data_IF_616876847185
#
_entry.id   IF_616876847185
#
_cell.length_a   1.000
_cell.length_b   1.000
_cell.length_c   1.000
_cell.angle_alpha   90.00
_cell.angle_beta   90.00
_cell.angle_gamma   90.00
#
_symmetry.space_group_name_H-M   'P 1'
#
loop_
_entity.id
_entity.type
_entity.pdbx_description
1 polymer ?
#
# COMPACT_ATOMS: atom_id res chain seq x y z
N UNK A 1 8.64 11.77 23.21
CA UNK A 1 7.49 11.33 22.35
C UNK A 1 6.87 12.70 21.74
N UNK A 2 6.20 13.75 22.19
CA UNK A 2 5.39 15.13 21.06
C UNK A 2 5.33 15.21 20.10
N UNK A 3 6.97 15.07 19.67
CA UNK A 3 7.38 15.67 18.33
C UNK A 3 7.22 14.26 17.21
N UNK A 4 7.24 12.99 17.88
CA UNK A 4 6.57 11.94 16.88
C UNK A 4 5.39 12.33 16.29
N UNK A 5 5.00 12.57 17.12
CA UNK A 5 2.92 12.77 16.88
C UNK A 5 3.04 13.82 16.27
N UNK A 6 3.58 15.19 16.02
CA UNK A 6 3.30 16.52 15.50
C UNK A 6 3.86 15.79 13.78
N UNK A 7 5.16 15.20 13.77
CA UNK A 7 5.08 14.36 12.45
C UNK A 7 4.02 13.79 11.91
N UNK A 8 3.77 12.79 13.07
CA UNK A 8 2.74 11.92 12.34
C UNK A 8 1.48 12.48 11.85
N UNK A 9 1.32 13.53 12.44
CA UNK A 9 0.22 14.07 11.83
C UNK A 9 0.30 14.93 10.50
N UNK A 10 1.65 15.28 10.29
CA UNK A 10 2.11 16.22 9.21
C UNK A 10 1.98 14.80 8.08
N UNK A 11 1.93 13.89 8.55
CA UNK A 11 2.36 12.81 7.51
C UNK A 11 0.93 11.63 7.29
N UNK A 12 0.06 12.05 7.94
CA UNK A 12 -1.49 11.34 8.33
C UNK A 12 -2.49 11.36 7.11
N UNK A 13 -1.82 12.70 6.05
CA UNK A 13 -3.05 12.64 5.13
C UNK A 13 -2.37 12.07 4.10
N UNK A 14 -1.19 11.79 4.23
CA UNK A 14 -0.17 11.18 2.87
C UNK A 14 -0.40 9.55 3.04
N UNK A 15 -0.29 9.25 4.27
CA UNK A 15 -0.08 7.46 4.65
C UNK A 15 -1.41 7.13 4.35
N UNK A 16 -3.05 8.25 4.49
CA UNK A 16 -4.14 7.87 4.20
C UNK A 16 -4.37 7.42 3.11
N UNK A 17 -3.89 8.10 2.13
CA UNK A 17 -3.73 8.25 0.32
C UNK A 17 -3.25 6.96 -0.14
N UNK A 18 -1.72 6.66 0.58
CA UNK A 18 -1.22 5.02 0.72
C UNK A 18 -2.27 4.23 0.82
N UNK A 19 -2.53 4.06 2.37
CA UNK A 19 -3.44 2.85 2.84
C UNK A 19 -4.70 3.00 1.67
N UNK A 20 -5.23 3.93 1.51
CA UNK A 20 -6.75 4.18 0.99
C UNK A 20 -6.48 3.26 -0.86
N UNK A 21 -5.07 3.68 -1.62
CA UNK A 21 -4.95 2.65 -2.79
C UNK A 21 -4.45 1.66 -2.74
N UNK A 22 -3.88 1.46 -1.72
CA UNK A 22 -3.50 -0.36 -1.00
C UNK A 22 -4.38 -0.94 -0.62
N UNK A 23 -5.53 -0.83 -0.23
CA UNK A 23 -7.02 -1.11 0.08
C UNK A 23 -7.56 -1.61 -1.08
N UNK A 24 -7.87 -0.50 -1.96
CA UNK A 24 -9.03 -0.44 -3.05
C UNK A 24 -8.12 -1.70 -4.24
N UNK A 25 -6.70 -1.79 -3.91
CA UNK A 25 -5.95 -2.62 -5.00
C UNK A 25 -5.97 -3.74 -4.45
N UNK A 26 -6.26 -4.31 -3.30
CA UNK A 26 -6.26 -5.58 -2.22
C UNK A 26 -7.95 -6.03 -2.65
N UNK A 27 -9.11 -5.28 -2.67
CA UNK A 27 -9.81 -5.65 -2.76
C UNK A 27 -10.05 -5.72 -4.42
N UNK A 28 -9.64 -5.26 -5.34
CA UNK A 28 -10.02 -5.70 -6.62
C UNK A 28 -8.98 -6.99 -6.87
N UNK A 29 -8.17 -7.77 -6.67
CA UNK A 29 -7.27 -8.45 -6.75
C UNK A 29 -7.69 -10.03 -5.62
N UNK A 30 -8.36 -9.34 -4.67
CA UNK A 30 -8.86 -10.38 -3.92
C UNK A 30 -10.55 -10.91 -4.70
N UNK A 31 -11.32 -10.02 -4.79
CA UNK A 31 -12.47 -10.56 -5.64
C UNK A 31 -11.83 -11.52 -7.09
N UNK A 32 -11.37 -11.07 -7.90
CA UNK A 32 -10.64 -11.75 -9.13
C UNK A 32 -10.18 -12.80 -8.71
N UNK A 33 -9.36 -12.74 -7.66
CA UNK A 33 -8.93 -14.38 -6.81
C UNK A 33 -9.87 -15.64 -6.87
N UNK A 34 -10.94 -15.05 -6.12
CA UNK A 34 -12.07 -15.51 -5.14
C UNK A 34 -12.77 -15.85 -6.55
N UNK A 35 -13.27 -15.59 -7.37
CA UNK A 35 -13.76 -15.75 -8.89
C UNK A 35 -13.03 -16.39 -9.62
N UNK A 36 -11.58 -16.63 -9.82
CA UNK A 36 -10.83 -17.20 -10.35
C UNK A 36 -10.77 -19.14 -9.91
N UNK A 37 -11.04 -19.29 -8.33
CA UNK A 37 -10.96 -20.26 -7.68
C UNK A 37 -12.43 -20.76 -7.56
N UNK A 38 -13.51 -20.03 -7.27
CA UNK A 38 -14.93 -20.39 -7.32
C UNK A 38 -15.81 -21.58 -7.99
N UNK A 39 -14.85 -22.17 -8.30
CA UNK A 39 -15.18 -23.79 -8.91
C UNK A 39 -14.44 -24.66 -8.60
N UNK A 40 -13.70 -25.10 -7.71
CA UNK A 40 -12.72 -26.11 -7.17
C UNK A 40 -12.92 -26.81 -6.14
N UNK A 41 -13.66 -27.96 -5.87
CA UNK A 41 -13.25 -28.70 -4.66
C UNK A 41 -11.74 -28.84 -4.20
N UNK A 42 -11.72 -28.48 -2.82
CA UNK A 42 -10.88 -28.16 -1.85
C UNK A 42 -10.12 -27.01 -2.20
N UNK A 43 -10.80 -25.87 -2.46
CA UNK A 43 -9.85 -24.73 -2.50
C UNK A 43 -9.89 -24.26 -0.94
N UNK A 44 -8.34 -23.14 -0.31
CA UNK A 44 -8.21 -22.67 0.96
C UNK A 44 -9.57 -21.37 0.92
N UNK A 45 -10.04 -21.24 -0.18
CA UNK A 45 -10.59 -19.92 -0.77
C UNK A 45 -12.00 -19.92 -0.39
N UNK A 46 -12.50 -20.28 0.62
CA UNK A 46 -13.97 -20.49 0.86
C UNK A 46 -14.79 -19.41 1.33
N UNK A 47 -14.09 -17.89 1.41
CA UNK A 47 -14.95 -16.69 1.55
C UNK A 47 -13.60 -15.61 1.13
N UNK A 48 -14.44 -14.17 0.93
CA UNK A 48 -14.04 -12.95 0.37
C UNK A 48 -12.85 -12.86 1.59
N UNK A 49 -12.98 -12.78 3.11
CA UNK A 49 -12.04 -12.42 4.07
C UNK A 49 -10.56 -13.21 3.84
N UNK A 50 -11.32 -14.68 3.16
CA UNK A 50 -9.94 -15.49 3.07
C UNK A 50 -8.94 -15.04 2.27
N UNK A 51 -9.80 -15.58 0.42
CA UNK A 51 -8.49 -14.47 -0.35
C UNK A 51 -8.29 -12.52 -0.11
N UNK A 52 -8.94 -11.92 1.00
CA UNK A 52 -8.33 -10.90 1.41
C UNK A 52 -6.86 -11.42 1.94
N UNK A 53 -6.60 -12.17 3.10
CA UNK A 53 -5.53 -12.49 3.62
C UNK A 53 -4.58 -12.86 2.49
N UNK A 54 -4.85 -13.62 1.51
CA UNK A 54 -3.91 -14.31 0.29
C UNK A 54 -3.19 -13.31 0.09
N UNK A 55 -4.24 -12.26 -0.64
CA UNK A 55 -3.92 -11.25 -1.50
C UNK A 55 -3.14 -10.03 -0.57
N UNK A 56 -3.50 -10.09 0.56
CA UNK A 56 -2.41 -8.97 1.70
C UNK A 56 -0.84 -9.84 1.35
N UNK A 57 -1.07 -11.33 1.83
CA UNK A 57 0.51 -11.58 1.43
C UNK A 57 1.13 -11.63 0.05
N UNK A 58 0.51 -11.99 -0.90
CA UNK A 58 0.76 -11.61 -1.76
C UNK A 58 1.48 -10.57 -2.88
N UNK A 59 0.37 -9.36 -2.42
CA UNK A 59 0.80 -7.99 -3.30
C UNK A 59 2.14 -7.24 -2.13
N UNK A 60 2.06 -7.66 -0.84
CA UNK A 60 3.21 -7.29 0.11
C UNK A 60 4.32 -8.23 -0.30
N UNK A 61 4.19 -8.66 -1.07
CA UNK A 61 5.64 -10.33 -1.25
C UNK A 61 6.16 -10.92 0.04
N UNK A 62 5.22 -11.01 1.13
CA UNK A 62 5.05 -11.69 1.69
C UNK A 62 5.54 -13.65 1.47
N UNK A 63 4.37 -13.59 0.82
CA UNK A 63 4.44 -15.06 0.76
C UNK A 63 4.80 -16.31 1.29
N UNK A 64 3.79 -15.94 2.37
CA UNK A 64 3.74 -17.20 3.38
C UNK A 64 3.57 -18.75 2.91
N UNK A 65 2.86 -19.07 2.15
CA UNK A 65 2.74 -20.14 1.09
C UNK A 65 1.68 -20.58 2.16
N UNK A 66 0.74 -20.66 3.09
CA UNK A 66 -0.07 -21.33 3.94
C UNK A 66 -1.24 -21.35 2.88
N UNK A 67 -1.46 -20.33 2.16
CA UNK A 67 -2.77 -20.50 1.23
C UNK A 67 -2.46 -19.91 -0.16
N UNK A 68 -2.49 -21.37 -1.27
CA UNK A 68 -2.24 -20.81 -2.75
C UNK A 68 -3.06 -21.60 -3.53
N UNK A 69 -3.46 -20.76 -4.90
CA UNK A 69 -4.70 -20.89 -5.81
C UNK A 69 -4.00 -22.71 -6.51
N UNK A 70 -5.43 -23.47 -6.67
CA UNK A 70 -4.73 -24.29 -7.28
C UNK A 70 -5.36 -24.71 -8.76
N UNK A 71 -6.11 -23.70 -8.98
CA UNK A 71 -6.39 -23.58 -10.50
C UNK A 71 -5.15 -22.90 -11.24
N UNK A 72 -5.01 -22.90 -12.57
CA UNK A 72 -4.17 -22.35 -13.56
C UNK A 72 -4.67 -21.03 -13.64
N UNK A 73 -5.72 -20.81 -13.67
CA UNK A 73 -6.33 -19.36 -13.64
C UNK A 73 -5.85 -19.04 -12.51
N UNK A 74 -5.89 -19.19 -11.53
CA UNK A 74 -5.68 -18.85 -10.16
C UNK A 74 -4.47 -18.05 -9.86
N UNK A 75 -3.28 -19.45 -10.58
CA UNK A 75 -1.57 -19.20 -10.39
C UNK A 75 -1.42 -18.04 -11.25
N UNK A 76 -1.89 -17.97 -12.53
CA UNK A 76 -2.12 -16.58 -13.37
C UNK A 76 -2.33 -15.75 -12.68
N UNK A 77 -3.30 -15.32 -12.07
CA UNK A 77 -3.78 -14.32 -11.45
C UNK A 77 -2.79 -14.14 -10.20
N UNK A 78 -2.23 -14.86 -9.44
CA UNK A 78 -1.77 -14.83 -8.41
C UNK A 78 -0.59 -14.00 -8.78
N UNK A 79 0.40 -14.74 -9.79
CA UNK A 79 1.48 -13.84 -10.55
C UNK A 79 1.49 -12.50 -10.57
N UNK A 80 0.22 -12.38 -11.55
CA UNK A 80 -0.48 -10.86 -12.01
C UNK A 80 -0.15 -10.07 -10.65
N UNK A 81 -1.23 -10.42 -9.62
CA UNK A 81 -1.25 -10.02 -8.44
C UNK A 81 -0.01 -9.36 -7.74
N UNK A 82 1.00 -10.46 -7.64
CA UNK A 82 2.11 -9.90 -7.17
C UNK A 82 3.34 -8.91 -7.97
N UNK A 83 3.03 -9.16 -9.61
CA UNK A 83 3.67 -7.85 -10.56
C UNK A 83 3.33 -6.41 -10.15
N UNK A 84 1.88 -6.75 -9.76
CA UNK A 84 1.03 -5.59 -9.77
C UNK A 84 0.93 -5.04 -8.05
N UNK A 85 1.18 -5.36 -7.21
CA UNK A 85 1.55 -4.92 -6.13
C UNK A 85 2.74 -4.18 -5.81
N UNK A 86 3.80 -5.26 -6.18
CA UNK A 86 5.32 -4.14 -6.02
C UNK A 86 4.82 -2.36 -7.12
N UNK A 87 4.33 -2.75 -8.60
CA UNK A 87 4.01 -1.74 -9.01
C UNK A 87 2.87 -0.57 -8.49
N UNK A 88 1.88 -0.95 -7.94
CA UNK A 88 1.34 0.15 -6.91
C UNK A 88 1.93 0.30 -5.44
N UNK A 89 2.64 -0.46 -5.07
CA UNK A 89 4.15 -0.28 -3.99
C UNK A 89 4.57 1.44 -4.72
N UNK A 90 5.66 0.94 -5.47
CA UNK A 90 6.29 1.68 -6.25
C UNK A 90 5.59 2.99 -6.38
N UNK A 91 3.98 3.67 -6.98
CA UNK A 91 3.83 4.70 -7.33
C UNK A 91 3.75 5.76 -5.92
N UNK A 92 3.33 4.93 -5.09
CA UNK A 92 2.66 6.55 -3.97
C UNK A 92 3.97 6.62 -2.93
N UNK A 93 5.68 5.50 -3.10
CA UNK A 93 6.07 5.45 -2.26
C UNK A 93 6.90 7.42 -2.92
N UNK A 94 7.04 7.35 -3.88
CA UNK A 94 7.70 8.62 -4.31
C UNK A 94 7.01 9.66 -4.19
N UNK A 95 5.66 9.77 -4.55
CA UNK A 95 4.94 10.35 -4.14
C UNK A 95 4.73 10.99 -3.06
N UNK A 96 4.75 9.90 -1.68
CA UNK A 96 4.91 11.02 -0.91
C UNK A 96 6.05 11.29 -0.27
N UNK A 97 7.81 11.01 -0.85
CA UNK A 97 8.55 11.41 -0.63
C UNK A 97 8.65 12.63 -1.12
N UNK A 98 8.48 13.03 -2.29
CA UNK A 98 8.18 14.46 -3.21
C UNK A 98 7.03 15.32 -2.33
N UNK A 99 6.05 14.68 -1.92
CA UNK A 99 5.21 15.82 -0.72
C UNK A 99 6.15 16.01 0.27
N UNK A 100 6.66 15.28 1.31
CA UNK A 100 7.56 15.46 2.47
C UNK A 100 9.00 16.49 1.46
N UNK A 101 9.34 16.24 0.78
CA UNK A 101 10.00 17.30 0.30
C UNK A 101 9.98 18.18 0.04
N UNK A 102 8.69 18.49 -0.27
CA UNK A 102 8.06 19.86 -0.80
C UNK A 102 7.91 20.62 0.85
N UNK A 103 7.23 20.02 1.77
CA UNK A 103 6.89 20.43 3.23
C UNK A 103 8.13 20.89 3.74
N UNK A 104 9.13 19.97 4.04
CA UNK A 104 10.53 20.00 4.87
C UNK A 104 11.17 21.82 3.57
N UNK A 105 11.52 21.56 2.45
CA UNK A 105 11.66 22.80 1.77
C UNK A 105 10.89 24.06 2.11
N UNK A 106 9.60 24.42 2.17
CA UNK A 106 9.29 25.08 2.73
C UNK A 106 9.07 25.97 4.16
N UNK A 107 9.36 24.28 4.86
CA UNK A 107 9.81 24.97 6.36
C UNK A 107 11.10 25.49 6.92
N UNK A 108 12.20 25.21 5.77
CA UNK A 108 12.92 25.54 5.79
C UNK A 108 13.01 26.92 5.27
N UNK A 109 12.36 27.53 4.27
CA UNK A 109 12.52 28.59 3.79
C UNK A 109 11.06 29.61 4.77
N UNK A 110 10.85 29.24 5.67
CA UNK A 110 9.57 30.07 6.78
C UNK A 110 11.01 30.29 7.56
N UNK A 111 12.06 29.83 8.26
CA UNK A 111 12.86 30.03 8.82
C UNK A 111 13.79 30.82 8.60
N UNK A 112 14.44 30.15 7.26
CA UNK A 112 15.18 31.41 6.83
C UNK A 112 14.39 32.88 7.12
N UNK A 113 13.66 33.07 6.78
CA UNK A 113 12.58 34.74 6.39
C UNK A 113 12.86 34.93 8.00
N UNK A 114 12.67 34.28 8.61
CA UNK A 114 12.20 34.39 10.03
C UNK A 114 13.92 35.20 10.50
N UNK A 115 14.76 34.33 10.44
CA UNK A 115 15.97 34.66 10.78
C UNK A 115 16.48 35.52 10.01
N UNK A 116 16.36 36.26 9.16
CA UNK A 116 16.78 37.79 8.19
C UNK A 116 15.62 38.79 8.96
N UNK A 117 14.37 38.51 9.38
CA UNK A 117 13.88 39.80 9.87
C UNK A 117 14.23 40.13 11.60
N UNK A 118 15.20 39.05 12.15
CA UNK A 118 15.35 39.34 13.55
C UNK A 118 16.89 40.00 13.25
N UNK A 119 17.44 39.67 12.40
CA UNK A 119 18.85 40.64 11.90
C UNK A 119 19.00 41.76 11.76
N UNK A 120 17.85 42.64 11.34
CA UNK A 120 17.83 43.50 11.31
C UNK A 120 17.19 44.62 12.18
#
# INVERSE_FOLDING_TARGET
MRILGYTLKSCASELGFLLFSLTMALIIFATVMYYAEKGVSHTTFVSIPAAFWYTIVTMTTLGYGDMVPKTIMGQIVGGMCALSGVLVIALPVPFIVSNFSRIYHQGQRADKRRAQMVST
#
